data_IF_674655381011
#
_entry.id   IF_674655381011
#
_cell.length_a   1.000
_cell.length_b   1.000
_cell.length_c   1.000
_cell.angle_alpha   90.00
_cell.angle_beta   90.00
_cell.angle_gamma   90.00
#
_symmetry.space_group_name_H-M   'P 1'
#
loop_
_entity.id
_entity.type
_entity.pdbx_description
1 polymer ?
#
# COMPACT_ATOMS: atom_id res chain seq x y z
N UNK A 1 19.04 -2.47 -26.21
CA UNK A 1 19.37 -3.38 -24.95
C UNK A 1 18.18 -3.48 -24.18
N UNK A 2 18.14 -4.97 -23.68
CA UNK A 2 16.91 -5.00 -22.77
C UNK A 2 16.71 -4.06 -21.26
N UNK A 3 15.76 -3.25 -21.31
CA UNK A 3 15.50 -3.04 -19.61
C UNK A 3 15.58 -3.94 -18.66
N UNK A 4 16.43 -3.71 -17.41
CA UNK A 4 16.19 -4.64 -15.70
C UNK A 4 15.52 -3.98 -15.48
N UNK A 5 14.12 -4.21 -15.33
CA UNK A 5 12.94 -4.24 -14.11
C UNK A 5 13.45 -4.66 -12.65
N UNK A 6 13.34 -3.60 -11.82
CA UNK A 6 13.35 -3.41 -10.37
C UNK A 6 12.55 -3.35 -9.65
N UNK A 7 12.14 -4.28 -8.57
CA UNK A 7 10.78 -4.42 -7.63
C UNK A 7 11.68 -3.84 -6.25
N UNK A 8 10.62 -3.39 -5.55
CA UNK A 8 11.19 -3.55 -4.10
C UNK A 8 11.54 -4.44 -3.35
N UNK A 9 11.09 -5.95 -3.62
CA UNK A 9 11.36 -7.08 -3.53
C UNK A 9 13.06 -7.40 -3.93
N UNK A 10 13.06 -7.28 -5.08
CA UNK A 10 14.42 -7.52 -5.77
C UNK A 10 15.28 -6.62 -5.03
N UNK A 11 14.89 -5.15 -4.79
CA UNK A 11 15.88 -4.05 -3.95
C UNK A 11 16.21 -4.78 -2.60
N UNK A 12 15.29 -5.20 -1.71
CA UNK A 12 15.16 -5.55 -0.12
C UNK A 12 16.46 -6.92 -0.26
N UNK A 13 16.33 -7.92 -1.51
CA UNK A 13 16.97 -8.97 -1.96
C UNK A 13 18.39 -8.34 -2.64
N UNK A 14 18.69 -7.51 -3.39
CA UNK A 14 20.03 -7.21 -3.49
C UNK A 14 20.57 -6.31 -2.65
N UNK A 15 20.10 -5.49 -1.39
CA UNK A 15 20.68 -5.23 -0.06
C UNK A 15 21.14 -5.79 0.87
N UNK A 16 20.00 -7.30 1.09
CA UNK A 16 20.72 -8.70 1.72
C UNK A 16 21.71 -9.38 1.63
N UNK A 17 21.74 -9.68 0.39
CA UNK A 17 22.64 -10.82 -0.14
C UNK A 17 22.86 -10.79 -2.51
N UNK A 18 23.59 -9.37 -2.56
CA UNK A 18 23.73 -9.67 -3.95
C UNK A 18 24.15 -10.84 -4.65
N UNK A 19 24.62 -11.36 -4.45
CA UNK A 19 24.52 -13.43 -4.77
C UNK A 19 23.03 -13.86 -4.38
N UNK A 20 22.04 -14.01 -3.48
CA UNK A 20 20.68 -14.09 -3.62
C UNK A 20 19.89 -13.49 -4.96
N UNK A 21 19.86 -12.16 -4.78
CA UNK A 21 19.19 -11.51 -5.68
C UNK A 21 19.69 -12.03 -7.03
N UNK A 22 21.27 -12.10 -7.83
CA UNK A 22 21.39 -12.75 -8.98
C UNK A 22 21.08 -14.44 -9.25
N UNK A 23 20.94 -15.17 -8.63
CA UNK A 23 20.51 -16.58 -8.19
C UNK A 23 18.87 -16.66 -8.66
N UNK A 24 18.11 -15.76 -8.06
CA UNK A 24 16.85 -15.51 -7.81
C UNK A 24 16.28 -15.13 -9.07
N UNK A 25 17.29 -14.53 -10.41
CA UNK A 25 17.01 -14.66 -11.43
C UNK A 25 17.61 -14.76 -12.69
N UNK A 26 17.95 -15.87 -11.87
CA UNK A 26 18.57 -16.95 -12.87
C UNK A 26 17.84 -18.25 -12.60
N UNK A 27 17.03 -18.68 -11.53
CA UNK A 27 16.28 -19.59 -11.03
C UNK A 27 14.82 -19.81 -11.92
N UNK A 28 14.89 -20.91 -12.36
CA UNK A 28 13.36 -20.96 -13.27
C UNK A 28 12.31 -21.02 -11.96
N UNK A 29 11.32 -20.52 -12.40
CA UNK A 29 10.24 -19.79 -11.40
C UNK A 29 9.54 -20.60 -11.01
N UNK A 30 10.21 -21.30 -9.85
CA UNK A 30 9.54 -22.37 -8.80
C UNK A 30 7.91 -21.70 -8.45
N UNK A 31 6.64 -22.30 -8.68
CA UNK A 31 5.55 -22.07 -8.27
C UNK A 31 6.34 -21.61 -6.63
N UNK A 32 6.26 -20.55 -6.44
CA UNK A 32 6.48 -20.20 -4.42
C UNK A 32 4.92 -21.07 -4.06
N UNK A 33 5.36 -21.78 -2.76
CA UNK A 33 4.18 -21.44 -2.23
C UNK A 33 4.10 -20.29 -1.41
N UNK A 34 2.58 -20.16 -1.51
CA UNK A 34 2.29 -18.47 -1.07
C UNK A 34 1.70 -18.41 0.24
N UNK A 35 2.93 -18.15 1.09
CA UNK A 35 2.76 -18.31 2.61
C UNK A 35 1.19 -18.23 3.01
N UNK A 36 0.60 -17.82 4.02
CA UNK A 36 -0.91 -17.67 3.92
C UNK A 36 -0.88 -16.47 4.37
N UNK A 37 0.04 -15.32 5.37
CA UNK A 37 0.33 -14.49 5.15
C UNK A 37 0.47 -13.21 3.89
N UNK A 38 1.00 -13.77 3.10
CA UNK A 38 0.62 -13.20 1.72
C UNK A 38 -0.54 -13.31 1.07
N UNK A 39 -1.24 -14.26 1.05
CA UNK A 39 -2.37 -14.75 0.40
C UNK A 39 -3.44 -13.70 1.11
N UNK A 40 -3.50 -13.65 2.70
CA UNK A 40 -4.37 -13.05 3.43
C UNK A 40 -4.14 -11.23 2.59
N UNK A 41 -2.62 -10.87 2.67
CA UNK A 41 -2.79 -9.59 2.49
C UNK A 41 -2.77 -9.28 0.58
N UNK A 42 -3.04 -10.31 -0.17
CA UNK A 42 -3.47 -9.66 -1.28
C UNK A 42 -4.73 -9.72 -1.57
N UNK A 43 -5.36 -10.78 -0.58
CA UNK A 43 -7.14 -10.70 -0.87
C UNK A 43 -7.59 -9.55 0.06
N UNK A 44 -7.00 -9.29 1.17
CA UNK A 44 -7.37 -8.08 1.60
C UNK A 44 -7.21 -6.60 0.71
N UNK A 45 -6.48 -6.42 0.17
CA UNK A 45 -5.88 -5.34 -0.41
C UNK A 45 -6.40 -5.57 -1.92
N UNK A 46 -7.14 -6.41 -2.85
CA UNK A 46 -7.93 -6.73 -3.99
C UNK A 46 -9.47 -6.24 -3.22
N UNK A 47 -9.52 -6.72 -2.27
CA UNK A 47 -11.35 -6.51 -1.47
C UNK A 47 -11.28 -4.72 -1.50
N UNK A 48 -10.21 -3.69 -0.72
CA UNK A 48 -10.53 -2.95 -1.00
C UNK A 48 -10.05 -1.67 -1.62
N UNK A 49 -8.90 -2.54 -3.11
CA UNK A 49 -9.16 -2.06 -3.94
C UNK A 49 -10.36 -2.15 -5.11
N UNK A 50 -11.08 -3.10 -5.15
CA UNK A 50 -12.37 -3.35 -5.90
C UNK A 50 -13.31 -2.72 -4.81
N UNK A 51 -13.62 -2.14 -3.88
CA UNK A 51 -14.64 -1.39 -3.13
C UNK A 51 -14.49 0.16 -3.69
N UNK A 52 -13.41 0.59 -3.99
CA UNK A 52 -13.31 2.10 -4.85
C UNK A 52 -13.80 1.73 -6.40
N UNK A 53 -13.28 1.25 -7.20
CA UNK A 53 -13.71 1.02 -8.42
C UNK A 53 -15.50 1.59 -8.85
N UNK A 54 -15.61 2.06 -9.73
CA UNK A 54 -16.71 2.97 -10.34
C UNK A 54 -17.31 2.59 -11.21
N UNK A 55 -18.45 1.71 -10.84
CA UNK A 55 -19.43 1.76 -11.76
C UNK A 55 -19.60 2.07 -13.22
N UNK A 56 -20.65 1.91 -14.46
CA UNK A 56 -20.50 2.89 -15.09
C UNK A 56 -21.18 3.98 -15.14
N UNK A 57 -22.18 3.82 -13.91
CA UNK A 57 -22.62 5.07 -13.21
C UNK A 57 -22.31 5.49 -12.56
N UNK A 58 -21.14 5.51 -12.06
CA UNK A 58 -20.28 6.77 -11.00
C UNK A 58 -20.56 6.00 -10.00
N UNK A 59 -20.57 5.61 -9.60
CA UNK A 59 -21.15 4.53 -8.49
C UNK A 59 -20.06 3.44 -7.72
N UNK A 60 -19.66 3.59 -6.34
CA UNK A 60 -18.39 2.42 -6.22
C UNK A 60 -19.30 1.04 -6.12
N UNK A 61 -17.85 -0.04 -6.84
CA UNK A 61 -19.06 -1.17 -6.99
C UNK A 61 -18.81 -1.88 -5.67
N UNK A 62 -18.89 -1.53 -4.74
CA UNK A 62 -19.18 -1.98 -3.50
C UNK A 62 -19.12 -0.55 -2.53
N UNK A 63 -19.96 -0.11 -1.71
CA UNK A 63 -20.33 0.50 -1.47
C UNK A 63 -20.64 0.26 0.30
N UNK A 64 -19.30 -0.10 0.82
CA UNK A 64 -18.93 -0.55 1.84
C UNK A 64 -19.04 0.50 3.19
N UNK A 65 -20.21 1.11 3.81
CA UNK A 65 -19.87 2.20 4.91
C UNK A 65 -20.49 1.75 6.06
N UNK A 66 -20.71 0.45 6.42
CA UNK A 66 -20.35 0.45 7.75
C UNK A 66 -20.23 -1.12 8.20
N UNK A 67 -19.29 -1.14 9.57
CA UNK A 67 -19.08 -2.29 9.96
C UNK A 67 -20.00 -3.83 9.72
N UNK A 68 -21.20 -3.81 9.98
CA UNK A 68 -22.19 -4.97 9.69
C UNK A 68 -21.88 -5.10 8.09
N UNK A 69 -21.95 -4.36 7.32
CA UNK A 69 -22.05 -4.47 5.85
C UNK A 69 -20.49 -4.71 5.40
N UNK A 70 -19.51 -4.20 6.09
CA UNK A 70 -18.19 -4.81 5.74
C UNK A 70 -17.79 -6.07 5.53
N UNK A 71 -18.03 -6.55 6.71
CA UNK A 71 -17.97 -8.32 7.26
C UNK A 71 -18.47 -8.56 6.49
N UNK A 72 -20.33 -8.84 6.07
CA UNK A 72 -21.20 -9.58 5.13
C UNK A 72 -20.58 -9.59 3.44
N UNK A 73 -19.79 -8.32 2.98
CA UNK A 73 -19.20 -8.36 1.90
C UNK A 73 -18.15 -8.99 2.08
N UNK A 74 -17.16 -8.77 2.55
CA UNK A 74 -15.96 -9.70 2.71
C UNK A 74 -16.23 -11.15 2.66
N UNK A 75 -16.96 -11.29 3.30
CA UNK A 75 -17.30 -13.06 3.27
C UNK A 75 -17.94 -13.29 1.99
N UNK A 76 -18.67 -12.38 1.47
CA UNK A 76 -19.49 -12.87 0.12
C UNK A 76 -18.26 -13.25 -1.16
N UNK A 77 -17.24 -11.71 -1.22
CA UNK A 77 -16.06 -11.48 -1.72
C UNK A 77 -14.83 -13.00 -1.55
N UNK A 78 -14.83 -13.22 -0.38
CA UNK A 78 -13.80 -14.44 0.17
C UNK A 78 -14.55 -15.74 -0.16
N UNK A 79 -15.55 -15.91 0.46
CA UNK A 79 -16.15 -17.36 -0.83
C UNK A 79 -16.20 -17.42 -2.04
N UNK A 80 -16.41 -16.66 -3.02
CA UNK A 80 -16.04 -16.90 -4.29
C UNK A 80 -14.46 -16.47 -4.68
N UNK A 81 -13.69 -16.21 -3.75
CA UNK A 81 -11.99 -16.21 -3.64
C UNK A 81 -12.09 -17.88 -3.49
N UNK A 82 -12.42 -18.07 -2.69
CA UNK A 82 -11.79 -20.02 -2.16
C UNK A 82 -12.59 -20.67 -3.35
N UNK A 83 -13.64 -20.42 -3.87
CA UNK A 83 -14.17 -21.25 -4.67
C UNK A 83 -13.19 -21.11 -6.24
N UNK A 84 -12.93 -19.39 -6.33
CA UNK A 84 -12.33 -19.76 -7.43
C UNK A 84 -10.52 -20.31 -7.44
N UNK A 85 -10.10 -20.99 -6.23
CA UNK A 85 -8.63 -20.85 -5.38
C UNK A 85 -8.61 -21.89 -4.72
N UNK A 86 -9.35 -22.64 -4.81
CA UNK A 86 -9.84 -24.42 -3.82
C UNK A 86 -8.30 -24.48 -2.94
N UNK A 87 -6.99 -23.92 -3.97
CA UNK A 87 -5.71 -24.42 -2.68
C UNK A 87 -5.70 -23.34 -1.21
N UNK A 88 -6.55 -21.91 -1.60
CA UNK A 88 -6.48 -21.39 -0.30
C UNK A 88 -7.58 -22.08 1.18
N UNK A 89 -8.24 -23.22 0.74
CA UNK A 89 -9.48 -23.96 1.65
C UNK A 89 -8.37 -24.35 3.07
N UNK A 90 -6.92 -25.04 2.75
CA UNK A 90 -6.44 -25.11 4.05
C UNK A 90 -5.98 -24.32 4.89
N UNK A 91 -6.40 -22.79 4.97
CA UNK A 91 -6.33 -21.57 5.34
C UNK A 91 -7.21 -20.85 5.57
N UNK A 92 -8.79 -21.60 5.71
CA UNK A 92 -9.77 -20.94 5.45
C UNK A 92 -10.42 -19.91 6.44
N UNK A 93 -10.34 -20.51 7.60
CA UNK A 93 -10.89 -19.95 8.79
C UNK A 93 -10.22 -19.13 9.50
N UNK A 94 -8.62 -18.85 9.77
CA UNK A 94 -7.49 -18.05 10.11
C UNK A 94 -7.36 -16.86 9.13
N UNK A 95 -7.50 -16.92 7.94
CA UNK A 95 -7.34 -15.96 6.64
C UNK A 95 -8.84 -15.21 6.67
N UNK A 96 -10.41 -15.82 6.74
CA UNK A 96 -11.63 -14.73 6.32
C UNK A 96 -11.48 -14.45 7.84
N UNK A 97 -11.20 -14.77 9.06
CA UNK A 97 -11.51 -13.78 10.30
C UNK A 97 -10.22 -12.89 10.50
N UNK A 98 -8.74 -13.07 10.05
CA UNK A 98 -8.42 -12.30 9.80
C UNK A 98 -8.54 -10.91 8.67
N UNK A 99 -8.76 -11.08 7.94
CA UNK A 99 -9.11 -10.63 6.67
C UNK A 99 -10.42 -9.75 6.81
N UNK A 100 -11.47 -10.60 7.71
CA UNK A 100 -12.62 -9.83 8.15
C UNK A 100 -12.71 -8.84 8.79
N UNK A 101 -11.56 -8.64 9.92
CA UNK A 101 -11.00 -7.75 11.17
C UNK A 101 -10.06 -6.63 9.83
N UNK A 102 -9.22 -6.89 9.19
CA UNK A 102 -8.51 -6.06 8.70
C UNK A 102 -9.37 -4.31 7.94
N UNK A 103 -10.47 -5.37 7.00
CA UNK A 103 -11.32 -4.66 6.11
C UNK A 103 -12.67 -3.52 6.91
N UNK A 104 -12.71 -4.50 8.17
CA UNK A 104 -13.48 -3.72 9.24
C UNK A 104 -12.94 -2.68 10.19
N UNK A 105 -11.58 -2.55 10.17
CA UNK A 105 -10.86 -1.54 10.63
C UNK A 105 -10.66 -0.59 9.50
N UNK A 106 -10.12 -0.96 8.49
CA UNK A 106 -10.14 -0.03 7.37
C UNK A 106 -11.20 0.94 7.00
N UNK A 107 -12.86 -0.15 7.17
CA UNK A 107 -13.95 0.83 6.81
C UNK A 107 -14.51 1.97 7.89
N UNK A 108 -14.31 1.17 9.05
CA UNK A 108 -14.18 2.27 10.08
C UNK A 108 -13.32 3.68 10.41
N UNK A 109 -12.44 3.15 9.84
CA UNK A 109 -11.49 4.65 10.10
C UNK A 109 -11.22 5.53 8.86
N UNK A 110 -12.15 4.61 7.73
CA UNK A 110 -12.29 5.79 6.58
C UNK A 110 -13.72 5.78 6.75
N UNK A 111 -14.24 5.80 7.41
CA UNK A 111 -16.19 5.97 7.14
C UNK A 111 -16.40 7.57 6.63
N UNK A 112 -15.74 8.70 7.34
CA UNK A 112 -15.47 10.13 7.20
C UNK A 112 -14.62 10.68 6.55
N UNK A 113 -13.71 9.96 5.76
CA UNK A 113 -13.01 10.05 4.89
C UNK A 113 -13.17 10.66 3.39
N UNK A 114 -12.49 10.96 2.38
CA UNK A 114 -12.72 11.16 1.44
C UNK A 114 -11.96 9.82 0.92
N UNK A 115 -12.77 9.50 0.20
CA UNK A 115 -11.73 8.62 -0.55
C UNK A 115 -10.59 8.35 -1.42
N UNK A 116 -9.28 7.66 -1.59
CA UNK A 116 -7.87 7.91 -2.22
C UNK A 116 -7.87 8.48 -3.39
N UNK A 117 -7.47 9.36 -3.71
CA UNK A 117 -6.72 9.99 -5.12
C UNK A 117 -6.43 9.03 -6.09
N UNK A 118 -5.52 7.89 -5.76
CA UNK A 118 -5.70 6.70 -6.30
C UNK A 118 -5.09 5.52 -5.58
N UNK A 119 -5.71 4.24 -5.64
CA UNK A 119 -5.12 3.05 -5.09
C UNK A 119 -5.12 1.98 -5.79
N UNK A 120 -4.21 1.14 -5.37
CA UNK A 120 -3.43 0.18 -6.35
C UNK A 120 -2.61 0.84 -7.18
N UNK A 121 -2.33 1.99 -7.45
CA UNK A 121 -1.60 2.77 -8.80
C UNK A 121 -0.03 2.44 -8.70
N UNK A 122 0.16 1.99 -10.28
CA UNK A 122 1.57 1.45 -10.61
C UNK A 122 2.64 2.84 -10.56
N UNK A 123 3.35 2.51 -10.40
CA UNK A 123 4.18 3.85 -10.44
C UNK A 123 6.34 3.11 -11.46
N UNK A 124 6.77 3.60 -11.63
CA UNK A 124 7.80 3.46 -12.35
C UNK A 124 8.44 4.37 -12.77
N UNK A 125 9.96 4.51 -12.43
CA UNK A 125 10.96 5.78 -13.10
C UNK A 125 12.44 4.95 -13.40
N UNK A 126 12.79 5.65 -14.61
CA UNK A 126 14.21 5.43 -14.83
C UNK A 126 15.34 5.98 -14.12
N UNK A 127 16.25 5.05 -12.98
CA UNK A 127 17.37 5.55 -12.58
C UNK A 127 18.43 5.93 -13.18
N UNK A 128 19.21 5.01 -13.80
CA UNK A 128 20.47 4.53 -14.14
C UNK A 128 20.64 3.90 -15.39
N UNK A 129 21.19 4.25 -16.83
CA UNK A 129 21.64 3.02 -17.77
C UNK A 129 19.93 2.41 -17.86
N UNK A 130 20.32 1.25 -18.29
CA UNK A 130 18.93 0.40 -18.53
C UNK A 130 18.01 -0.09 -17.72
N UNK A 131 18.44 0.48 -16.14
CA UNK A 131 17.68 0.06 -14.98
C UNK A 131 16.47 1.12 -14.47
N UNK A 132 14.73 0.32 -14.88
CA UNK A 132 13.97 0.75 -14.11
C UNK A 132 13.02 0.18 -12.92
N UNK A 133 12.80 1.44 -12.15
CA UNK A 133 12.42 0.52 -10.85
C UNK A 133 11.04 0.93 -10.95
N UNK A 134 10.20 -0.06 -10.64
CA UNK A 134 8.82 0.03 -10.09
C UNK A 134 8.23 -0.66 -9.18
N UNK A 135 6.68 0.44 -8.66
CA UNK A 135 6.00 -0.47 -7.38
C UNK A 135 4.79 -0.40 -7.86
N UNK A 136 3.70 -0.92 -6.98
CA UNK A 136 2.59 -0.88 -6.44
C UNK A 136 2.13 0.63 -5.15
N UNK A 137 1.76 1.44 -5.50
CA UNK A 137 1.56 2.40 -4.28
C UNK A 137 -0.15 2.03 -3.94
N UNK A 138 -0.63 1.70 -2.48
CA UNK A 138 -1.54 1.10 -2.01
C UNK A 138 -2.35 2.11 -2.32
N UNK A 139 -2.41 3.09 -1.75
CA UNK A 139 -2.85 4.49 -2.19
C UNK A 139 -2.24 5.83 -1.58
N UNK A 140 -2.78 6.63 -2.46
CA UNK A 140 -2.23 8.05 -2.10
C UNK A 140 -3.47 8.90 -1.98
N UNK A 141 -3.75 9.58 -0.68
CA UNK A 141 -4.74 10.85 0.34
C UNK A 141 -4.64 11.91 -0.11
N UNK A 142 -5.33 13.13 -0.19
CA UNK A 142 -5.24 14.28 0.22
C UNK A 142 -5.59 14.38 1.48
N UNK A 143 -5.01 15.42 1.94
CA UNK A 143 -5.27 15.74 3.55
C UNK A 143 -4.88 17.43 3.32
N UNK A 144 -5.92 17.78 4.37
CA UNK A 144 -6.21 18.79 4.94
C UNK A 144 -4.93 20.10 5.52
N UNK A 145 -5.16 21.09 5.17
CA UNK A 145 -3.68 22.14 5.82
C UNK A 145 -3.74 21.93 7.51
N UNK A 146 -4.69 21.63 7.99
CA UNK A 146 -4.92 21.47 9.66
C UNK A 146 -4.11 20.23 9.91
N UNK A 147 -4.31 19.24 9.63
CA UNK A 147 -4.10 17.59 9.16
C UNK A 147 -2.35 18.06 9.23
N UNK A 148 -2.00 18.80 7.74
CA UNK A 148 -0.28 19.04 7.49
C UNK A 148 0.55 19.37 8.66
N UNK A 149 0.02 20.73 9.32
CA UNK A 149 0.07 21.92 10.20
C UNK A 149 0.14 21.09 11.60
N UNK A 150 -0.19 20.03 11.98
CA UNK A 150 0.49 19.12 13.02
C UNK A 150 0.50 18.29 12.62
N UNK A 151 1.51 17.52 11.67
CA UNK A 151 2.00 16.40 11.29
C UNK A 151 3.91 17.17 10.42
N UNK A 152 3.71 18.05 10.09
CA UNK A 152 4.65 18.59 9.34
C UNK A 152 4.61 20.24 9.39
N UNK A 153 4.21 20.72 10.85
CA UNK A 153 4.53 22.24 11.12
C UNK A 153 5.46 23.10 9.87
N UNK A 154 6.86 23.05 9.53
CA UNK A 154 7.78 23.34 9.09
C UNK A 154 7.41 23.28 7.76
N UNK A 155 6.23 22.51 6.75
CA UNK A 155 6.14 22.62 5.46
C UNK A 155 4.95 23.89 5.36
N UNK A 156 4.67 24.04 6.20
CA UNK A 156 3.10 25.27 6.14
C UNK A 156 3.91 26.32 6.81
N UNK A 157 3.91 27.64 6.04
CA UNK A 157 4.61 28.93 5.85
C UNK A 157 3.21 30.08 5.16
N UNK A 158 3.16 30.61 6.34
CA UNK A 158 2.00 32.01 6.28
C UNK A 158 0.43 31.66 6.13
N UNK A 159 0.20 29.95 6.32
CA UNK A 159 -0.90 29.09 6.03
C UNK A 159 -1.21 28.68 4.82
N UNK A 160 0.10 28.50 4.34
CA UNK A 160 0.78 27.76 3.00
C UNK A 160 1.63 26.97 2.81
N UNK A 161 1.15 25.52 2.20
CA UNK A 161 2.39 24.94 2.14
C UNK A 161 3.18 25.47 0.88
N UNK A 162 4.30 25.21 1.76
CA UNK A 162 5.81 25.82 0.87
C UNK A 162 6.09 24.63 -0.71
N UNK A 163 6.44 25.42 -1.72
CA UNK A 163 6.48 25.08 -2.59
C UNK A 163 7.68 23.85 -2.59
N UNK A 164 7.23 22.85 -4.18
CA UNK A 164 7.57 21.41 -4.03
C UNK A 164 7.00 20.41 -3.16
N UNK A 165 5.73 20.56 -2.70
CA UNK A 165 4.99 19.64 -1.60
C UNK A 165 3.72 19.50 -2.29
N UNK A 166 2.92 18.95 -2.43
CA UNK A 166 2.03 18.25 -2.54
C UNK A 166 1.20 18.12 -0.78
N UNK A 167 -0.28 18.32 -0.98
CA UNK A 167 -1.24 18.28 0.38
C UNK A 167 -1.59 16.94 -0.19
N UNK A 168 -0.62 15.56 0.06
CA UNK A 168 -0.98 14.41 -0.38
C UNK A 168 -0.02 13.39 0.08
N UNK A 169 -1.03 12.14 0.82
CA UNK A 169 0.09 11.52 1.54
C UNK A 169 0.09 10.02 1.00
N UNK A 170 1.44 9.21 0.75
CA UNK A 170 1.28 7.89 0.41
C UNK A 170 0.92 6.81 1.80
N UNK A 171 -0.37 5.95 1.37
CA UNK A 171 -0.75 4.79 2.95
C UNK A 171 -0.45 3.66 2.13
N UNK A 172 0.48 3.18 2.73
CA UNK A 172 0.63 1.47 2.57
C UNK A 172 0.21 0.79 3.63
N UNK A 173 -0.48 -0.37 3.51
CA UNK A 173 -1.49 -1.04 3.70
C UNK A 173 -0.72 -2.09 4.37
N UNK A 174 -0.64 -2.42 5.74
CA UNK A 174 -0.52 -3.90 6.48
C UNK A 174 -1.15 -4.61 6.79
N UNK A 175 -1.12 -5.80 6.55
CA UNK A 175 -1.92 -6.99 7.44
C UNK A 175 -1.51 -7.68 8.48
N UNK A 176 -0.35 -7.22 9.27
CA UNK A 176 0.04 -7.61 9.80
C UNK A 176 -0.10 -7.21 11.26
N UNK A 177 -0.17 -7.20 12.45
CA UNK A 177 0.36 -6.41 13.66
C UNK A 177 0.70 -5.63 13.55
N UNK A 178 1.20 -4.69 13.81
CA UNK A 178 1.82 -3.33 14.11
C UNK A 178 3.30 -3.79 15.11
N UNK A 179 3.76 -3.28 14.48
CA UNK A 179 5.55 -3.39 14.81
C UNK A 179 6.58 -2.24 14.99
N UNK A 180 6.03 -1.76 16.13
CA UNK A 180 7.26 -0.23 16.88
C UNK A 180 8.53 -0.78 16.67
N UNK A 181 9.35 -1.47 15.86
CA UNK A 181 10.45 -1.33 15.07
C UNK A 181 10.31 -0.77 13.73
N UNK A 182 9.26 -0.82 13.03
CA UNK A 182 8.45 0.13 12.07
C UNK A 182 7.89 1.18 12.50
N UNK A 183 8.50 1.96 12.79
CA UNK A 183 8.30 3.54 13.79
C UNK A 183 7.50 4.19 12.75
N UNK A 184 5.93 4.59 13.02
CA UNK A 184 5.15 5.15 12.24
C UNK A 184 6.39 6.67 11.95
N UNK A 185 6.77 6.60 10.81
CA UNK A 185 7.74 7.43 10.07
C UNK A 185 6.90 8.97 9.40
N UNK A 186 6.10 9.50 10.48
CA UNK A 186 5.42 10.95 10.50
C UNK A 186 6.72 11.58 10.50
N UNK A 187 6.57 12.23 9.17
CA UNK A 187 7.14 13.30 8.64
C UNK A 187 8.63 13.65 8.79
N UNK A 188 9.28 12.60 8.98
CA UNK A 188 10.82 12.51 8.37
C UNK A 188 10.80 13.12 6.79
N UNK A 189 11.69 14.14 6.80
CA UNK A 189 12.19 14.76 5.31
C UNK A 189 12.86 13.91 4.85
N UNK A 190 12.11 13.75 3.29
CA UNK A 190 13.05 12.97 2.34
C UNK A 190 14.77 13.81 2.39
N UNK A 191 15.72 13.19 2.28
CA UNK A 191 16.17 11.94 2.10
C UNK A 191 16.17 10.77 3.19
N UNK A 192 16.09 11.45 4.40
CA UNK A 192 16.04 10.97 5.68
C UNK A 192 15.07 9.52 6.13
N UNK A 193 14.35 8.99 5.26
CA UNK A 193 13.53 8.28 4.92
C UNK A 193 13.90 6.63 5.48
N UNK A 194 14.32 6.31 6.67
CA UNK A 194 15.62 5.20 6.71
C UNK A 194 14.78 3.46 6.65
N UNK A 195 13.29 3.43 6.11
CA UNK A 195 12.75 2.44 5.29
C UNK A 195 12.86 2.19 3.52
N UNK A 196 13.17 1.38 3.41
CA UNK A 196 13.55 1.01 1.69
C UNK A 196 11.90 1.14 1.28
N UNK A 197 11.09 0.67 1.55
CA UNK A 197 9.76 0.77 0.95
C UNK A 197 9.35 2.43 1.31
N UNK A 198 9.49 2.96 1.99
CA UNK A 198 8.83 4.22 2.36
C UNK A 198 9.98 5.33 1.01
N UNK A 199 11.31 4.83 1.00
CA UNK A 199 12.13 5.64 0.49
C UNK A 199 11.44 5.51 -1.32
N UNK A 200 11.33 4.18 -1.89
CA UNK A 200 10.95 3.74 -2.60
C UNK A 200 9.96 4.45 -3.18
N UNK A 201 8.56 4.52 -2.02
CA UNK A 201 7.63 5.15 -2.94
C UNK A 201 7.50 6.36 -2.90
N UNK A 202 8.39 7.24 -1.99
CA UNK A 202 7.90 8.91 -2.10
C UNK A 202 8.88 8.90 -3.67
N UNK A 203 10.22 8.45 -3.56
CA UNK A 203 11.17 8.78 -5.05
C UNK A 203 10.41 8.31 -6.20
N UNK A 204 9.84 7.40 -6.53
CA UNK A 204 8.52 6.88 -7.46
C UNK A 204 7.67 8.29 -7.46
N UNK A 205 7.12 8.33 -6.24
CA UNK A 205 5.92 9.59 -6.25
C UNK A 205 6.03 10.63 -6.79
N UNK A 206 7.54 11.00 -6.75
CA UNK A 206 8.57 12.38 -6.88
C UNK A 206 8.51 12.41 -8.21
N UNK A 207 9.26 11.02 -8.94
CA UNK A 207 9.44 11.13 -10.38
C UNK A 207 8.21 11.40 -11.19
N UNK A 208 7.58 11.35 -10.78
CA UNK A 208 5.89 11.27 -12.24
C UNK A 208 5.38 12.18 -11.52
N UNK A 209 5.33 12.74 -9.86
CA UNK A 209 4.81 14.10 -9.95
C UNK A 209 4.94 15.44 -10.19
N UNK A 210 6.74 15.34 -9.80
CA UNK A 210 7.78 16.53 -9.89
C UNK A 210 7.48 17.01 -8.31
N UNK A 211 6.85 16.60 -7.18
CA UNK A 211 6.58 17.38 -6.26
C UNK A 211 6.66 16.08 -5.68
N UNK A 212 6.93 16.46 -3.84
CA UNK A 212 7.06 15.61 -2.83
C UNK A 212 5.74 15.84 -1.61
N UNK A 213 5.06 14.21 -1.56
CA UNK A 213 4.03 13.83 -0.71
C UNK A 213 4.27 14.63 0.59
N UNK A 214 3.85 15.29 0.82
CA UNK A 214 3.60 15.56 2.62
C UNK A 214 4.41 14.53 4.09
N UNK A 215 3.75 13.53 3.50
CA UNK A 215 4.17 12.55 4.03
C UNK A 215 3.76 10.93 3.70
N UNK A 216 4.35 9.60 3.73
CA UNK A 216 4.24 8.59 4.16
C UNK A 216 3.60 7.62 5.51
N UNK A 217 2.90 6.80 5.08
CA UNK A 217 2.42 5.84 6.21
C UNK A 217 1.99 4.33 6.36
N UNK A 218 2.62 3.68 7.09
CA UNK A 218 1.88 2.53 7.35
C UNK A 218 0.71 2.22 8.27
N UNK A 219 -0.27 1.89 7.24
CA UNK A 219 -1.72 1.86 8.03
C UNK A 219 -1.56 0.11 8.44
N UNK A 220 -1.12 -0.42 9.65
CA UNK A 220 -1.45 -1.97 10.26
C UNK A 220 -3.30 -1.89 10.50
N UNK A 221 -3.69 -2.28 9.27
CA UNK A 221 -5.66 -3.17 9.40
C UNK A 221 -5.26 -3.74 10.11
N UNK A 222 -4.58 -4.80 11.06
CA UNK A 222 -5.27 -5.44 11.99
C UNK A 222 -4.99 -4.98 13.28
N UNK A 223 -4.74 -4.16 13.64
CA UNK A 223 -4.65 -3.86 15.47
C UNK A 223 -5.03 -1.60 14.88
N UNK A 224 -5.69 -1.58 13.63
CA UNK A 224 -6.45 -0.46 13.08
C UNK A 224 -4.95 0.80 13.88
N UNK A 225 -3.96 1.01 13.61
CA UNK A 225 -2.66 1.73 13.48
C UNK A 225 -1.70 1.92 12.49
N UNK A 226 -1.68 3.66 12.65
CA UNK A 226 -0.69 3.90 11.52
C UNK A 226 1.01 3.50 12.17
#
# INVERSE_FOLDING_TARGET
>A
MASLKLSLTDLQRYQRCPAEFGFSRLAEKKEHELSKHLVTGIIVHRFIWGSYRLTKSGRYTKNVRVGGTARQSWNDFYSEQIKRYPSLLKFEKEMRDKGATCVLNYFKQNRSKDPPLEIEARYWSHMLGNVELYSSIDQIRGVDSRTISNIRPELIKYGQLIPGYRDEVIVDLKTSKYSSKKKEWFGYPWPDLPDLQALLYVWLYHERKGEMPVGFYFYYLLDSKF
#
